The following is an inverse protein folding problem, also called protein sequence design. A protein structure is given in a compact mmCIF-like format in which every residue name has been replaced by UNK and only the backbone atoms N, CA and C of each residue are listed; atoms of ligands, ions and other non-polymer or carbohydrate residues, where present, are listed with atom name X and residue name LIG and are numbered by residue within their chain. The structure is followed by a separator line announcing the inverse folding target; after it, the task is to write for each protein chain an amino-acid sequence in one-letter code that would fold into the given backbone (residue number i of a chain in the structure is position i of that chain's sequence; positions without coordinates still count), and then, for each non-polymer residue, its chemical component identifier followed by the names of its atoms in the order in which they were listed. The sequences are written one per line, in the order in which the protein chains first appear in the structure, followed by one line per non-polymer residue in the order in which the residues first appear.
data_IF_800800235538
#
_entry.id   IF_800800235538
#
_cell.length_a   1.000
_cell.length_b   1.000
_cell.length_c   1.000
_cell.angle_alpha   90.00
_cell.angle_beta   90.00
_cell.angle_gamma   90.00
#
_symmetry.space_group_name_H-M   'P 1'
#
loop_
_entity.id
_entity.type
_entity.pdbx_description
1 polymer ?
#
# COMPACT_ATOMS: atom_id res chain seq x y z
N UNK A 1 20.05 -10.54 -1.80
CA UNK A 1 18.71 -10.33 -1.48
C UNK A 1 17.68 -9.36 -2.14
N UNK A 2 17.92 -9.19 -3.54
CA UNK A 2 17.28 -8.02 -3.96
C UNK A 2 15.27 -8.43 -4.64
N UNK A 3 15.27 -9.88 -4.34
CA UNK A 3 14.25 -10.49 -4.88
C UNK A 3 12.98 -10.16 -3.66
N UNK A 4 13.41 -10.05 -2.78
CA UNK A 4 12.10 -9.59 -1.08
C UNK A 4 11.84 -8.62 -1.31
N UNK A 5 12.96 -7.08 -1.63
CA UNK A 5 12.35 -5.97 -1.75
C UNK A 5 11.67 -5.64 -3.31
N UNK A 6 11.77 -6.33 -4.31
CA UNK A 6 10.88 -6.20 -5.19
C UNK A 6 9.56 -6.58 -5.20
N UNK A 7 9.22 -7.79 -4.69
CA UNK A 7 8.36 -8.71 -3.97
C UNK A 7 7.79 -7.59 -3.01
N UNK A 8 7.84 -7.25 -2.24
CA UNK A 8 7.33 -6.31 -0.80
C UNK A 8 6.90 -5.01 -2.06
N UNK A 9 8.01 -4.48 -2.90
CA UNK A 9 7.02 -3.01 -3.98
C UNK A 9 5.89 -3.36 -4.34
N UNK A 10 6.10 -4.76 -5.42
CA UNK A 10 4.88 -5.21 -6.21
C UNK A 10 3.83 -5.17 -5.46
N UNK A 11 3.38 -6.27 -4.23
CA UNK A 11 3.05 -6.36 -3.20
C UNK A 11 2.14 -4.96 -2.78
N UNK A 12 3.04 -4.17 -2.40
CA UNK A 12 3.08 -2.72 -1.39
C UNK A 12 1.64 -1.61 -2.75
N UNK A 13 2.20 -2.25 -4.30
CA UNK A 13 1.31 -1.56 -5.35
C UNK A 13 0.22 -2.27 -5.79
N UNK A 14 -0.18 -3.88 -5.35
CA UNK A 14 -0.89 -4.32 -5.70
C UNK A 14 -1.79 -3.69 -4.70
N UNK A 15 -2.00 -4.11 -3.47
CA UNK A 15 -2.72 -3.18 -2.06
C UNK A 15 -2.86 -1.95 -2.68
N UNK A 16 -1.81 -0.89 -2.62
CA UNK A 16 -2.61 0.24 -2.88
C UNK A 16 -3.29 0.38 -4.26
N UNK A 17 -3.25 -0.35 -5.39
CA UNK A 17 -4.27 -0.18 -6.52
C UNK A 17 -5.24 -0.84 -6.27
N UNK A 18 -5.30 -1.98 -5.99
CA UNK A 18 -6.30 -3.18 -5.93
C UNK A 18 -6.78 -3.12 -4.60
N UNK A 19 -6.78 -2.44 -3.89
CA UNK A 19 -7.70 -2.52 -3.18
C UNK A 19 -9.26 -1.39 -3.22
N UNK A 20 -8.38 -0.15 -3.52
CA UNK A 20 -9.00 0.90 -4.00
C UNK A 20 -10.28 0.21 -5.14
N UNK A 21 -9.78 -0.56 -6.42
CA UNK A 21 -10.82 -1.20 -6.92
C UNK A 21 -11.65 -2.16 -6.76
N UNK A 22 -11.73 -2.65 -5.92
CA UNK A 22 -12.05 -3.49 -5.08
C UNK A 22 -13.19 -3.10 -4.55
N UNK A 23 -13.08 -1.97 -3.56
CA UNK A 23 -13.88 -1.24 -2.57
C UNK A 23 -14.79 -0.60 -3.17
N UNK A 24 -14.37 -0.13 -4.70
CA UNK A 24 -15.22 0.72 -6.23
C UNK A 24 -15.82 0.15 -6.37
N UNK A 25 -15.63 -1.32 -6.71
CA UNK A 25 -16.72 -2.18 -7.43
C UNK A 25 -18.03 -2.73 -6.30
N UNK A 26 -17.11 -2.78 -5.23
CA UNK A 26 -18.17 -3.29 -3.74
C UNK A 26 -19.03 -2.43 -3.34
N UNK A 27 -18.54 -0.89 -3.93
CA UNK A 27 -19.28 0.03 -3.21
C UNK A 27 -20.11 0.46 -4.29
N UNK A 28 -20.45 0.40 -5.68
CA UNK A 28 -21.23 0.17 -6.76
C UNK A 28 -22.26 -0.93 -6.23
N UNK A 29 -21.87 -2.04 -6.27
CA UNK A 29 -22.62 -3.63 -6.47
C UNK A 29 -23.25 -3.19 -4.92
N UNK A 30 -23.03 -2.35 -4.00
CA UNK A 30 -23.99 -2.13 -2.80
C UNK A 30 -24.96 -0.95 -2.96
N UNK A 31 -24.54 -0.05 -3.56
CA UNK A 31 -25.29 1.08 -3.30
C UNK A 31 -25.04 2.30 -2.55
N UNK A 32 -23.93 1.37 -1.44
CA UNK A 32 -23.61 2.59 0.04
C UNK A 32 -22.34 3.08 -0.11
N UNK A 33 -22.52 3.83 -0.75
CA UNK A 33 -21.52 5.21 -0.78
C UNK A 33 -20.69 5.45 0.60
N UNK A 34 -21.26 5.60 1.92
CA UNK A 34 -20.56 5.30 2.93
C UNK A 34 -19.66 4.22 3.43
N UNK A 35 -19.53 2.95 2.45
CA UNK A 35 -18.27 1.80 2.55
C UNK A 35 -17.04 2.62 1.79
N UNK A 36 -17.24 3.45 0.88
CA UNK A 36 -15.68 4.10 0.32
C UNK A 36 -15.46 5.16 1.49
N UNK A 37 -16.63 6.03 1.80
CA UNK A 37 -15.94 7.13 3.17
C UNK A 37 -15.21 6.29 4.37
N UNK A 38 -15.84 5.38 4.62
CA UNK A 38 -14.92 4.67 5.40
C UNK A 38 -13.69 3.78 5.01
N UNK A 39 -13.31 3.13 3.97
CA UNK A 39 -12.18 2.33 3.69
C UNK A 39 -11.43 3.15 2.94
N UNK A 40 -11.52 4.12 2.44
CA UNK A 40 -10.29 4.76 1.63
C UNK A 40 -9.32 5.84 3.13
N UNK A 41 -10.24 6.36 3.86
CA UNK A 41 -8.81 6.48 4.54
C UNK A 41 -7.97 5.63 5.17
N UNK A 42 -8.86 4.09 5.90
CA UNK A 42 -8.05 3.06 6.54
C UNK A 42 -7.35 1.93 5.66
N UNK A 43 -7.43 2.19 3.94
CA UNK A 43 -6.26 1.45 3.20
C UNK A 43 -5.73 2.65 2.76
N UNK A 44 -5.96 4.34 2.97
CA UNK A 44 -4.63 4.88 2.84
C UNK A 44 -3.94 5.13 3.95
N UNK A 45 -4.09 5.33 5.44
CA UNK A 45 -3.10 4.78 6.33
C UNK A 45 -2.45 3.56 6.03
N UNK A 46 -3.17 1.99 5.88
CA UNK A 46 -2.52 1.26 5.72
C UNK A 46 -1.45 0.96 4.51
N UNK A 47 -2.00 1.62 3.38
CA UNK A 47 -0.57 1.87 2.62
C UNK A 47 0.11 2.73 2.54
N UNK A 48 0.10 3.79 3.25
CA UNK A 48 0.89 4.94 3.17
C UNK A 48 1.85 4.80 4.57
N UNK A 49 1.18 3.75 5.47
CA UNK A 49 2.33 3.23 6.24
C UNK A 49 3.66 1.86 6.17
N UNK A 50 3.00 1.32 5.46
CA UNK A 50 3.64 0.52 4.73
C UNK A 50 4.65 1.34 3.46
N UNK A 51 4.43 2.08 2.86
CA UNK A 51 5.21 2.47 1.70
C UNK A 51 6.46 3.56 2.82
N UNK A 52 5.92 4.39 3.62
CA UNK A 52 6.53 4.58 4.80
C UNK A 52 7.67 4.22 4.90
N UNK A 53 7.66 2.45 5.89
CA UNK A 53 8.14 1.91 5.93
C UNK A 53 9.42 1.06 5.41
N UNK A 54 9.05 0.62 3.97
CA UNK A 54 9.80 0.47 3.11
C UNK A 54 10.29 1.02 2.02
N UNK A 55 10.40 3.23 2.45
CA UNK A 55 11.15 3.75 2.25
C UNK A 55 11.83 4.16 3.09
N UNK A 56 12.09 3.68 4.46
CA UNK A 56 12.58 4.13 5.43
C UNK A 56 13.92 3.11 5.50
N UNK A 57 13.64 1.44 5.27
CA UNK A 57 14.23 0.77 5.43
C UNK A 57 15.66 0.72 3.71
N UNK A 58 14.71 1.08 2.72
CA UNK A 58 15.58 1.70 1.26
C UNK A 58 16.56 2.87 1.84
N UNK A 59 16.44 3.59 2.69
CA UNK A 59 17.00 5.21 2.98
C UNK A 59 18.08 4.02 3.84
N UNK A 60 17.70 2.82 4.89
CA UNK A 60 19.08 2.83 5.90
C UNK A 60 19.79 2.06 5.15
N UNK A 61 19.59 1.04 4.55
CA UNK A 61 20.15 -0.20 3.47
C UNK A 61 20.92 0.79 2.57
N UNK A 62 20.36 2.07 1.86
CA UNK A 62 21.83 2.75 1.56
C UNK A 62 22.62 3.56 2.35
N UNK A 63 22.70 4.08 3.47
CA UNK A 63 23.17 4.59 4.26
C UNK A 63 24.14 3.65 5.06
N UNK A 64 24.13 2.17 5.10
CA UNK A 64 24.49 1.13 5.53
C UNK A 64 25.71 0.24 4.54
N UNK A 65 25.91 0.67 3.62
CA UNK A 65 26.37 0.19 2.50
C UNK A 65 27.58 1.20 2.09
N UNK A 66 27.81 2.56 2.55
CA UNK A 66 28.65 3.58 2.91
C UNK A 66 29.17 3.24 4.48
N UNK A 67 29.64 2.23 4.74
CA UNK A 67 30.52 1.78 5.99
C UNK A 67 30.98 0.20 5.74
#
# INVERSE_FOLDING_TARGET
MRSNTQVALAVSLFVLAGFPIFFFIVSMAAGQWNYLLFSIPASMTAGLTGLMLTIQQIKKERKGIKH
#
